data_IF_385431912124
#
_entry.id   IF_385431912124
#
_cell.length_a   1.000
_cell.length_b   1.000
_cell.length_c   1.000
_cell.angle_alpha   90.00
_cell.angle_beta   90.00
_cell.angle_gamma   90.00
#
_symmetry.space_group_name_H-M   'P 1'
#
loop_
_entity.id
_entity.type
_entity.pdbx_description
1 polymer ?
#
# COMPACT_ATOMS: atom_id res chain seq x y z
N UNK A 1 1.41 -13.70 21.23
CA UNK A 1 1.81 -12.46 20.37
C UNK A 1 1.22 -11.72 21.21
N UNK A 2 2.09 -10.92 21.98
CA UNK A 2 1.60 -9.28 22.96
C UNK A 2 0.84 -8.41 22.05
N UNK A 3 -0.14 -7.97 23.07
CA UNK A 3 -0.64 -6.74 22.53
C UNK A 3 0.12 -5.66 21.74
N UNK A 4 1.22 -5.54 22.10
CA UNK A 4 1.90 -4.79 21.17
C UNK A 4 2.45 -5.16 19.73
N UNK A 5 2.50 -6.55 19.65
CA UNK A 5 2.92 -7.26 18.42
C UNK A 5 1.34 -6.66 17.35
N UNK A 6 0.72 -7.09 17.59
CA UNK A 6 -0.97 -6.68 17.57
C UNK A 6 -1.02 -5.61 16.94
N UNK A 7 -0.46 -4.20 17.31
CA UNK A 7 -0.76 -2.94 17.13
C UNK A 7 -0.34 -2.37 16.02
N UNK A 8 1.54 -2.89 16.30
CA UNK A 8 2.50 -2.88 15.77
C UNK A 8 2.07 -3.47 13.56
N UNK A 9 1.62 -4.47 14.30
CA UNK A 9 0.99 -5.49 12.99
C UNK A 9 -0.05 -4.55 12.41
N UNK A 10 -0.97 -3.91 13.05
CA UNK A 10 -1.95 -3.18 12.30
C UNK A 10 -1.30 -2.03 11.90
N UNK A 11 -0.27 -1.21 12.90
CA UNK A 11 -0.35 0.10 11.97
C UNK A 11 0.80 -0.31 10.44
N UNK A 12 1.38 -1.31 10.43
CA UNK A 12 2.42 -1.43 9.15
C UNK A 12 1.23 -2.01 8.45
N UNK A 13 0.34 -2.58 8.73
CA UNK A 13 -0.95 -2.88 7.25
C UNK A 13 -1.58 -1.84 7.19
N UNK A 14 -2.15 -0.76 8.14
CA UNK A 14 -2.29 0.74 8.01
C UNK A 14 -1.86 1.54 7.09
N UNK A 15 -0.18 1.68 7.02
CA UNK A 15 0.29 2.18 6.66
C UNK A 15 0.85 1.50 5.34
N UNK A 16 0.92 0.23 4.77
CA UNK A 16 1.34 0.02 3.66
C UNK A 16 0.44 -0.04 2.58
N UNK A 17 -0.68 -0.42 2.90
CA UNK A 17 -1.96 -0.78 1.90
C UNK A 17 -2.41 0.36 1.12
N UNK A 18 -2.54 1.45 1.76
CA UNK A 18 -2.89 2.79 1.02
C UNK A 18 -1.89 3.14 -0.12
N UNK A 19 -0.42 2.60 0.19
CA UNK A 19 0.46 2.65 -0.60
C UNK A 19 0.40 1.99 -1.99
N UNK A 20 0.14 0.96 -1.81
CA UNK A 20 0.10 -0.70 -2.58
C UNK A 20 -1.20 -0.24 -3.30
N UNK A 21 -2.22 0.37 -3.33
CA UNK A 21 -3.05 0.54 -3.68
C UNK A 21 -2.89 1.94 -4.81
N UNK A 22 -1.93 2.66 -4.42
CA UNK A 22 -1.53 4.06 -5.37
C UNK A 22 -0.95 3.13 -6.51
N UNK A 23 0.23 2.81 -5.65
CA UNK A 23 1.05 2.06 -7.11
C UNK A 23 -0.25 1.48 -8.24
N UNK A 24 -0.74 0.70 -7.63
CA UNK A 24 -1.92 -0.38 -8.64
C UNK A 24 -2.76 0.87 -9.62
N UNK A 25 -2.94 1.28 -9.12
CA UNK A 25 -3.73 2.73 -9.60
C UNK A 25 -3.65 3.15 -10.42
N UNK A 26 -2.00 3.56 -10.27
CA UNK A 26 -1.38 4.67 -11.71
C UNK A 26 -0.75 3.57 -12.23
N UNK A 27 -0.79 1.94 -11.89
CA UNK A 27 -0.18 1.43 -13.32
C UNK A 27 -1.42 0.70 -13.94
N UNK A 28 -2.70 0.52 -13.83
CA UNK A 28 -4.16 0.39 -14.28
C UNK A 28 -4.29 1.48 -15.20
N UNK A 29 -3.83 2.94 -14.82
CA UNK A 29 -4.37 4.25 -15.71
C UNK A 29 -3.44 4.26 -16.43
N UNK A 30 -1.89 3.59 -16.87
CA UNK A 30 -1.06 3.64 -17.64
C UNK A 30 -2.02 2.62 -18.51
N UNK A 31 -2.11 0.93 -18.14
CA UNK A 31 -2.55 0.29 -18.86
C UNK A 31 -3.95 0.57 -19.55
N UNK A 32 -4.72 1.20 -19.15
CA UNK A 32 -6.25 1.98 -19.76
C UNK A 32 -5.76 2.81 -20.93
N UNK A 33 -5.02 3.71 -20.96
CA UNK A 33 -4.41 4.85 -22.08
C UNK A 33 -4.14 3.79 -22.98
N UNK A 34 -3.49 2.70 -23.23
CA UNK A 34 -2.56 2.06 -23.73
C UNK A 34 -3.67 1.25 -24.66
N UNK A 35 -4.44 0.48 -24.10
CA UNK A 35 -5.73 0.08 -24.31
C UNK A 35 -6.66 0.57 -25.33
N UNK A 36 -6.93 1.87 -24.79
CA UNK A 36 -7.74 3.04 -25.88
C UNK A 36 -6.94 3.09 -26.71
N UNK A 37 -5.54 3.61 -26.88
CA UNK A 37 -4.93 4.29 -27.82
C UNK A 37 -4.75 2.95 -29.03
N UNK A 38 -4.81 1.56 -28.51
CA UNK A 38 -4.34 0.37 -29.20
C UNK A 38 -6.01 0.22 -29.64
N UNK A 39 -7.00 0.46 -28.92
CA UNK A 39 -8.36 0.46 -29.64
C UNK A 39 -8.83 1.30 -30.51
N UNK A 40 -8.58 2.33 -30.51
CA UNK A 40 -8.85 3.06 -31.75
C UNK A 40 -8.11 3.00 -32.82
N UNK A 41 -6.87 2.54 -32.84
CA UNK A 41 -5.63 2.25 -33.99
C UNK A 41 -6.54 0.67 -34.68
N UNK A 42 -6.81 -0.03 -34.01
CA UNK A 42 -7.61 -1.26 -34.05
C UNK A 42 -8.72 -0.58 -35.14
N UNK A 43 -9.61 -0.08 -34.33
CA UNK A 43 -11.18 0.21 -34.94
C UNK A 43 -10.88 1.25 -36.37
N UNK A 44 -10.00 1.88 -36.40
CA UNK A 44 -9.23 3.00 -37.51
C UNK A 44 -9.00 1.89 -39.31
N UNK A 45 -8.03 0.83 -38.16
CA UNK A 45 -7.57 -0.54 -39.39
C UNK A 45 -8.80 -1.30 -39.99
N UNK A 46 -9.75 -1.61 -38.93
CA UNK A 46 -11.12 -2.45 -39.12
C UNK A 46 -11.57 -2.16 -40.64
N UNK A 47 -12.20 -0.06 -39.97
CA UNK A 47 -12.80 0.88 -41.14
C UNK A 47 -12.19 0.90 -42.36
N UNK A 48 -10.59 0.30 -42.53
CA UNK A 48 -10.14 0.52 -43.59
C UNK A 48 -9.61 -0.42 -44.26
N UNK A 49 -9.87 -2.01 -43.99
CA UNK A 49 -9.81 -3.18 -44.12
C UNK A 49 -10.88 -3.43 -45.35
N UNK A 50 -10.12 -4.40 -46.30
CA UNK A 50 -10.43 -4.95 -47.54
C UNK A 50 -10.89 -6.48 -47.07
N UNK A 51 -9.66 -7.24 -46.43
CA UNK A 51 -9.66 -8.42 -45.74
C UNK A 51 -9.11 -8.70 -44.41
N UNK A 52 -9.45 -9.71 -43.82
CA UNK A 52 -9.06 -9.51 -42.01
C UNK A 52 -7.85 -10.21 -41.62
N UNK A 53 -7.38 -10.52 -42.64
CA UNK A 53 -6.00 -11.04 -42.56
C UNK A 53 -4.72 -10.19 -42.77
N UNK A 54 -5.01 -9.14 -42.83
CA UNK A 54 -3.96 -8.05 -42.27
C UNK A 54 -2.46 -8.33 -41.65
N UNK A 55 -1.22 -8.70 -42.12
CA UNK A 55 -0.11 -8.98 -41.17
C UNK A 55 -0.13 -7.53 -39.73
N UNK A 56 -0.72 -6.26 -40.49
CA UNK A 56 -0.54 -5.35 -39.67
C UNK A 56 -1.46 -4.74 -38.28
N UNK A 57 -3.13 -5.77 -38.90
CA UNK A 57 -3.88 -6.09 -37.92
C UNK A 57 -3.64 -7.02 -36.82
N UNK A 58 -3.14 -8.18 -37.20
CA UNK A 58 -2.90 -9.22 -36.26
C UNK A 58 -2.12 -8.62 -35.33
N UNK A 59 -0.97 -7.99 -35.73
CA UNK A 59 -0.14 -7.55 -34.91
C UNK A 59 -0.27 -6.35 -33.85
N UNK A 60 -1.21 -5.27 -34.05
CA UNK A 60 -2.18 -5.18 -32.88
C UNK A 60 -3.48 -5.60 -32.23
N UNK A 61 -3.66 -6.33 -32.96
CA UNK A 61 -4.40 -7.51 -31.96
C UNK A 61 -3.99 -8.32 -31.39
N UNK A 62 -2.58 -8.81 -31.50
CA UNK A 62 -1.34 -9.50 -30.37
C UNK A 62 -1.30 -8.66 -29.38
N UNK A 63 -0.94 -7.19 -29.30
CA UNK A 63 -0.90 -6.23 -29.15
C UNK A 63 -1.77 -6.28 -27.69
N UNK A 64 -3.07 -5.59 -27.91
CA UNK A 64 -4.22 -5.83 -27.50
C UNK A 64 -4.39 -7.23 -26.48
N UNK A 65 -4.29 -7.95 -27.27
CA UNK A 65 -4.57 -9.35 -26.56
C UNK A 65 -3.77 -8.92 -24.95
N UNK A 66 -2.31 -9.14 -25.35
CA UNK A 66 -0.96 -8.90 -24.40
C UNK A 66 -1.18 -7.81 -23.25
N UNK A 67 -2.04 -6.65 -23.62
CA UNK A 67 -2.38 -5.40 -22.68
C UNK A 67 -3.37 -6.11 -21.42
N UNK A 68 -4.49 -6.65 -22.20
CA UNK A 68 -6.02 -6.91 -21.25
C UNK A 68 -5.39 -8.38 -20.73
N UNK A 69 -4.38 -9.15 -21.22
CA UNK A 69 -3.76 -10.30 -20.46
C UNK A 69 -3.33 -10.04 -19.05
N UNK A 70 -2.21 -8.63 -19.39
CA UNK A 70 -1.36 -8.40 -18.28
C UNK A 70 -2.30 -7.45 -17.18
N UNK A 71 -3.53 -6.89 -17.63
CA UNK A 71 -4.52 -6.05 -17.10
C UNK A 71 -5.50 -7.31 -16.08
N UNK A 72 -5.95 -8.15 -16.59
CA UNK A 72 -6.45 -9.02 -16.13
C UNK A 72 -5.62 -9.63 -14.22
N UNK A 73 -4.21 -10.49 -15.20
CA UNK A 73 -3.00 -10.44 -13.89
C UNK A 73 -3.31 -9.46 -12.76
N UNK A 74 -2.77 -7.78 -13.60
CA UNK A 74 -2.94 -7.20 -12.29
C UNK A 74 -4.30 -6.64 -11.66
N UNK A 75 -5.23 -7.04 -11.87
CA UNK A 75 -6.54 -7.47 -11.39
C UNK A 75 -6.60 -8.14 -10.05
N UNK A 76 -6.33 -9.05 -10.48
CA UNK A 76 -6.39 -10.62 -9.73
C UNK A 76 -5.37 -10.19 -8.72
N UNK A 77 -4.33 -10.24 -8.99
CA UNK A 77 -2.78 -9.75 -7.69
C UNK A 77 -3.41 -8.74 -6.93
N UNK A 78 -3.97 -7.76 -7.02
CA UNK A 78 -4.84 -6.11 -6.08
C UNK A 78 -5.47 -7.23 -5.57
N UNK A 79 -6.68 -8.19 -5.98
CA UNK A 79 -7.85 -8.75 -5.22
C UNK A 79 -7.41 -9.41 -4.29
N UNK A 80 -6.38 -10.04 -4.47
CA UNK A 80 -5.69 -11.05 -3.42
C UNK A 80 -4.74 -10.25 -2.95
N UNK A 81 -4.47 -9.09 -3.05
CA UNK A 81 -4.10 -8.38 -1.88
C UNK A 81 -4.69 -7.46 -1.17
N UNK A 82 -6.05 -6.91 -1.45
CA UNK A 82 -7.45 -6.35 -0.62
C UNK A 82 -7.76 -8.28 -0.05
N UNK A 83 -7.95 -8.95 -0.32
CA UNK A 83 -8.34 -10.23 0.81
C UNK A 83 -7.84 -10.64 1.98
N UNK A 84 -5.85 -10.77 1.00
CA UNK A 84 -5.25 -10.80 2.42
C UNK A 84 -4.99 -9.76 3.61
N UNK A 85 -5.46 -8.69 3.46
CA UNK A 85 -5.21 -7.34 4.11
C UNK A 85 -6.80 -7.72 4.55
N UNK A 86 -8.05 -8.22 4.51
CA UNK A 86 -9.15 -8.43 4.60
C UNK A 86 -9.29 -9.50 5.94
N UNK A 87 -8.88 -10.45 5.38
CA UNK A 87 -8.05 -11.80 6.36
C UNK A 87 -7.50 -11.02 7.81
N UNK A 88 -6.47 -10.56 7.24
CA UNK A 88 -5.72 -9.83 8.54
C UNK A 88 -5.90 -9.14 9.45
N UNK A 89 -7.49 -8.37 8.59
CA UNK A 89 -8.16 -7.42 9.68
C UNK A 89 -9.39 -8.25 10.59
N UNK A 90 -10.09 -8.94 9.77
CA UNK A 90 -10.96 -10.00 10.33
C UNK A 90 -9.67 -10.70 11.89
N UNK A 91 -9.05 -11.31 11.66
CA UNK A 91 -7.90 -12.03 12.43
C UNK A 91 -7.84 -10.94 13.75
N UNK A 92 -7.45 -9.74 13.60
CA UNK A 92 -6.78 -8.87 14.40
C UNK A 92 -8.60 -8.32 15.15
N UNK A 93 -9.24 -8.34 14.36
CA UNK A 93 -10.79 -8.18 15.01
C UNK A 93 -11.10 -9.57 16.15
N UNK A 94 -10.73 -10.41 15.98
CA UNK A 94 -11.45 -11.93 17.07
C UNK A 94 -10.22 -11.31 17.87
N UNK A 95 -9.47 -10.82 17.89
CA UNK A 95 -8.35 -11.28 19.19
C UNK A 95 -8.49 -9.93 19.83
N UNK A 96 -9.20 -8.39 19.13
CA UNK A 96 -9.35 -7.40 19.98
C UNK A 96 -11.10 -7.28 20.93
N UNK A 97 -11.88 -8.61 20.67
CA UNK A 97 -13.07 -8.54 21.02
C UNK A 97 -13.50 -7.37 20.91
N UNK A 98 -13.80 -6.44 19.89
CA UNK A 98 -13.91 -4.87 19.18
C UNK A 98 -15.12 -5.62 18.34
N UNK A 99 -16.75 -5.05 18.71
CA UNK A 99 -17.97 -5.14 17.74
C UNK A 99 -17.44 -4.36 16.58
N UNK A 100 -17.55 -4.78 16.09
CA UNK A 100 -17.28 -4.39 14.36
C UNK A 100 -19.12 -3.72 13.93
N UNK A 101 -20.06 -4.51 14.51
CA UNK A 101 -21.29 -4.07 14.01
C UNK A 101 -21.66 -2.39 13.60
N UNK A 102 -20.78 -1.46 14.16
CA UNK A 102 -21.41 -0.25 14.31
C UNK A 102 -20.06 0.95 13.25
N UNK A 103 -19.54 0.26 12.56
CA UNK A 103 -18.73 1.02 11.40
C UNK A 103 -19.11 1.52 9.93
N UNK A 104 -19.88 2.23 9.75
CA UNK A 104 -20.59 2.14 8.47
C UNK A 104 -19.38 2.52 7.54
N UNK A 105 -18.76 1.67 7.18
CA UNK A 105 -18.19 1.76 5.85
C UNK A 105 -18.63 2.54 4.88
N UNK A 106 -19.03 3.55 4.99
CA UNK A 106 -19.08 4.20 3.23
C UNK A 106 -18.48 4.03 2.31
N UNK A 107 -18.54 3.45 1.17
CA UNK A 107 -17.74 3.21 0.39
C UNK A 107 -16.83 4.13 -0.48
N UNK A 108 -15.50 4.08 0.05
CA UNK A 108 -15.00 5.74 -0.25
C UNK A 108 -14.32 5.46 -1.45
N UNK A 109 -15.74 6.61 -1.62
CA UNK A 109 -15.76 7.19 -3.47
C UNK A 109 -14.66 8.54 -3.24
N UNK A 110 -13.68 8.28 -3.04
CA UNK A 110 -12.46 9.59 -3.22
C UNK A 110 -11.38 9.00 -3.33
N UNK A 111 -10.16 10.10 -4.16
CA UNK A 111 -8.74 9.80 -3.83
C UNK A 111 -8.26 9.91 -2.53
N UNK A 112 -7.67 8.21 -2.49
CA UNK A 112 -7.34 8.36 -0.93
C UNK A 112 -5.77 8.06 -1.56
N UNK A 113 -5.79 9.29 -0.05
CA UNK A 113 -4.63 10.00 -0.05
C UNK A 113 -3.59 8.92 0.91
N UNK A 114 -2.31 8.75 0.42
CA UNK A 114 -1.44 7.99 0.48
C UNK A 114 -1.19 7.77 2.10
N UNK A 115 -1.71 8.77 3.01
CA UNK A 115 -0.66 9.36 3.99
C UNK A 115 -1.77 9.55 4.93
N UNK A 116 -2.06 8.57 5.88
CA UNK A 116 -2.81 8.45 7.09
C UNK A 116 -2.52 10.06 7.71
N UNK A 117 -2.92 10.74 8.25
CA UNK A 117 -2.56 12.25 9.31
C UNK A 117 -3.16 11.47 10.26
N UNK A 118 -2.26 10.67 11.36
CA UNK A 118 -2.93 10.23 12.07
C UNK A 118 -3.02 11.08 13.37
N UNK A 119 -3.16 12.59 13.15
CA UNK A 119 -4.02 13.16 13.89
C UNK A 119 -5.43 13.26 14.55
N UNK A 120 -6.16 11.73 13.83
CA UNK A 120 -7.69 11.08 13.87
C UNK A 120 -7.48 10.25 14.61
N UNK A 121 -6.53 9.29 15.39
CA UNK A 121 -6.61 8.30 15.98
C UNK A 121 -6.47 8.73 17.48
N UNK A 122 -8.24 7.78 18.16
CA UNK A 122 -8.22 8.30 19.56
C UNK A 122 -6.50 7.55 20.37
N UNK A 123 -6.17 8.38 21.29
CA UNK A 123 -5.22 8.51 21.71
C UNK A 123 -4.78 7.23 22.39
N UNK A 124 -3.70 6.38 21.21
CA UNK A 124 -3.03 4.98 21.76
C UNK A 124 -2.08 5.93 22.93
N UNK A 125 -2.28 6.06 24.31
CA UNK A 125 -1.15 6.07 25.16
C UNK A 125 0.03 5.57 25.29
N UNK A 126 0.31 4.82 24.33
CA UNK A 126 1.89 4.17 23.96
C UNK A 126 3.05 5.10 24.08
N UNK A 127 3.92 5.65 25.07
CA UNK A 127 5.21 6.58 24.79
C UNK A 127 5.44 5.78 24.02
N UNK A 128 6.15 6.17 22.65
CA UNK A 128 7.27 5.88 21.85
C UNK A 128 7.98 7.52 21.99
N UNK A 129 9.73 6.79 21.58
CA UNK A 129 10.82 7.46 21.15
C UNK A 129 11.08 7.97 22.70
N UNK A 130 12.33 8.75 22.47
CA UNK A 130 12.81 9.44 23.38
C UNK A 130 12.70 10.37 24.15
N UNK A 131 11.11 11.41 22.95
CA UNK A 131 10.25 12.46 23.83
C UNK A 131 9.41 11.72 24.39
N UNK A 132 9.02 10.36 24.97
CA UNK A 132 8.26 9.43 25.44
C UNK A 132 6.93 10.05 25.37
N UNK A 133 6.62 10.73 24.03
CA UNK A 133 5.14 10.80 23.09
C UNK A 133 4.16 10.14 22.53
N UNK A 134 3.67 10.71 22.23
CA UNK A 134 2.49 9.45 21.55
C UNK A 134 3.14 9.11 19.98
N UNK A 135 3.18 8.32 19.32
CA UNK A 135 3.23 7.90 17.77
C UNK A 135 2.72 8.86 17.22
N UNK A 136 3.76 9.92 16.12
CA UNK A 136 3.10 11.05 14.84
C UNK A 136 4.35 11.26 14.34
N UNK A 137 3.82 11.77 13.14
CA UNK A 137 4.40 12.07 11.66
C UNK A 137 5.42 10.55 11.06
N UNK A 138 6.34 10.83 10.83
CA UNK A 138 7.05 9.77 10.00
C UNK A 138 8.21 9.11 11.64
N UNK A 139 7.98 8.41 12.04
CA UNK A 139 8.77 7.07 12.78
C UNK A 139 9.65 5.95 12.06
N UNK A 140 11.07 5.21 13.11
CA UNK A 140 11.99 4.31 12.41
C UNK A 140 11.85 3.47 13.60
N UNK A 141 11.99 2.43 13.63
CA UNK A 141 12.84 1.13 14.53
C UNK A 141 13.86 0.96 14.30
N UNK A 142 14.64 0.83 15.42
CA UNK A 142 15.59 0.27 15.85
C UNK A 142 15.65 -1.24 16.01
N UNK A 143 16.84 -1.66 15.19
CA UNK A 143 17.03 -3.03 14.25
C UNK A 143 17.99 -3.69 15.41
N UNK A 144 18.30 -3.05 16.91
CA UNK A 144 18.69 -3.57 17.77
C UNK A 144 18.19 -4.60 18.39
N UNK A 145 17.31 -5.61 18.58
CA UNK A 145 16.22 -6.91 19.22
C UNK A 145 15.64 -6.45 20.32
N UNK A 146 17.22 -6.22 20.98
CA UNK A 146 17.14 -5.59 22.77
C UNK A 146 16.75 -4.01 23.29
N UNK A 147 16.61 -3.51 21.95
CA UNK A 147 16.56 -1.90 22.28
C UNK A 147 14.56 -2.22 23.28
N UNK A 148 14.64 -1.21 23.94
CA UNK A 148 13.41 -1.29 25.01
C UNK A 148 12.63 -0.06 24.19
N UNK A 149 13.14 0.86 23.49
CA UNK A 149 11.81 1.79 22.86
C UNK A 149 11.39 1.13 21.40
N UNK A 150 12.46 0.94 20.88
CA UNK A 150 12.00 0.64 19.49
C UNK A 150 11.70 1.57 18.42
N UNK A 151 10.89 2.40 18.60
CA UNK A 151 10.73 3.32 17.94
C UNK A 151 10.75 4.49 17.94
N UNK A 152 11.00 6.01 17.19
CA UNK A 152 11.50 7.14 17.25
C UNK A 152 11.09 8.08 16.22
N UNK A 153 10.86 8.75 16.65
CA UNK A 153 10.48 9.87 15.71
C UNK A 153 11.43 10.47 14.99
N UNK A 154 11.54 10.86 13.37
CA UNK A 154 12.45 10.95 12.56
C UNK A 154 13.21 12.51 13.14
N UNK A 155 12.00 14.01 13.22
CA UNK A 155 12.56 14.70 14.27
C UNK A 155 13.70 14.33 15.33
N UNK A 156 13.20 13.55 16.01
CA UNK A 156 14.20 12.92 17.40
C UNK A 156 14.82 12.65 17.25
N UNK A 157 15.26 11.88 16.58
CA UNK A 157 16.72 11.20 15.87
C UNK A 157 17.48 11.65 14.67
N UNK A 158 16.97 13.26 14.28
CA UNK A 158 17.38 13.94 12.89
C UNK A 158 17.75 13.48 11.89
N UNK A 159 16.49 12.33 11.71
CA UNK A 159 16.04 11.86 10.34
C UNK A 159 15.48 12.39 9.02
N UNK A 160 15.74 13.06 8.03
CA UNK A 160 14.49 13.77 7.18
C UNK A 160 14.26 12.13 6.46
N UNK A 161 14.93 11.36 5.74
CA UNK A 161 14.33 9.80 4.88
C UNK A 161 14.75 8.94 5.28
N UNK A 162 14.16 8.29 5.42
CA UNK A 162 14.29 6.40 5.73
C UNK A 162 16.01 6.22 5.47
N UNK A 163 16.79 5.65 6.54
CA UNK A 163 17.91 5.31 5.87
C UNK A 163 17.82 3.67 4.72
N UNK A 164 18.21 3.59 4.08
CA UNK A 164 19.05 2.56 2.83
C UNK A 164 19.01 1.09 3.82
N UNK A 165 20.21 1.48 5.09
CA UNK A 165 20.75 0.44 5.41
C UNK A 165 19.82 0.06 7.27
N UNK A 166 20.76 -0.94 7.80
CA UNK A 166 20.13 -1.01 9.02
C UNK A 166 20.66 -0.12 9.68
N UNK A 167 19.60 0.38 10.72
CA UNK A 167 19.11 1.53 11.60
C UNK A 167 19.46 1.15 13.21
N UNK A 168 20.44 1.98 14.13
CA UNK A 168 20.64 1.78 15.25
C UNK A 168 19.76 3.12 16.43
N UNK A 169 19.59 2.94 17.15
CA UNK A 169 18.99 4.58 17.74
C UNK A 169 20.09 4.62 18.53
N UNK A 170 20.33 5.84 18.97
CA UNK A 170 21.38 6.92 19.51
C UNK A 170 22.34 6.06 20.78
N UNK A 171 20.55 5.59 21.34
CA UNK A 171 20.84 4.86 23.20
C UNK A 171 21.65 3.60 22.39
N UNK A 172 21.48 2.70 21.32
CA UNK A 172 21.87 1.40 21.46
C UNK A 172 23.18 1.68 20.28
N UNK A 173 23.73 2.80 19.76
CA UNK A 173 24.95 2.88 19.26
C UNK A 173 25.72 3.49 20.01
N UNK A 174 25.03 3.77 21.68
CA UNK A 174 26.58 4.44 22.04
C UNK A 174 26.71 3.02 23.50
N UNK A 175 26.22 2.20 23.19
CA UNK A 175 25.94 0.79 23.95
C UNK A 175 26.85 -0.48 23.56
N UNK A 176 28.08 -0.20 22.21
CA UNK A 176 29.11 -0.91 21.96
C UNK A 176 30.09 -0.89 22.46
#
# INVERSE_FOLDING_TARGET
MTPMDVFDSMLESIQQFPLECSNFERHIKRLNKDQFKYSILFDKMIQRLISPQDPKLLKVERKLRKIVKKKIELTNNFQNAVEKQQQKLEELVKISNIDMMNFNFSPLSGNIQPVIKLSSIPQGNGKYCICNDKAFGNMICCDNPACAIKWYHFRCVNLIISPRTTWTCPRCSAMK
#
